data_IF_896935258963
#
_entry.id   IF_896935258963
#
_cell.length_a   1.000
_cell.length_b   1.000
_cell.length_c   1.000
_cell.angle_alpha   90.00
_cell.angle_beta   90.00
_cell.angle_gamma   90.00
#
_symmetry.space_group_name_H-M   'P 1'
#
loop_
_entity.id
_entity.type
_entity.pdbx_description
1 polymer ?
#
# COMPACT_ATOMS: atom_id res chain seq x y z
N UNK A 1 -11.63 12.19 -27.47
CA UNK A 1 -10.70 13.61 -26.85
C UNK A 1 -9.57 13.26 -26.25
N UNK A 2 -8.18 13.41 -27.17
CA UNK A 2 -7.15 13.76 -26.35
C UNK A 2 -6.31 12.79 -25.88
N UNK A 3 -5.86 11.63 -26.82
CA UNK A 3 -4.68 10.93 -26.09
C UNK A 3 -3.45 11.54 -26.01
N UNK A 4 -2.97 12.21 -24.66
CA UNK A 4 -2.18 12.85 -24.20
C UNK A 4 -0.78 11.55 -24.90
N UNK A 5 -0.18 12.16 -25.82
CA UNK A 5 1.83 11.71 -25.90
C UNK A 5 2.15 11.34 -24.48
N UNK A 6 2.41 9.92 -24.20
CA UNK A 6 3.10 9.36 -23.11
C UNK A 6 4.47 9.61 -23.64
N UNK A 7 5.27 10.40 -23.17
CA UNK A 7 6.80 10.41 -23.13
C UNK A 7 7.12 9.06 -22.23
N UNK A 8 7.77 8.30 -22.77
CA UNK A 8 8.70 7.13 -22.26
C UNK A 8 9.29 7.30 -20.64
N UNK A 9 8.23 7.19 -19.54
CA UNK A 9 8.37 7.60 -18.15
C UNK A 9 8.95 6.37 -17.55
N UNK A 10 10.38 6.25 -17.61
CA UNK A 10 10.74 5.12 -16.30
C UNK A 10 9.78 4.69 -15.43
N UNK A 11 9.46 3.19 -15.57
CA UNK A 11 8.06 2.98 -14.79
C UNK A 11 9.14 2.44 -13.56
N UNK A 12 7.97 3.08 -11.65
CA UNK A 12 8.69 2.60 -10.56
C UNK A 12 9.41 1.69 -10.38
N UNK A 13 8.38 0.85 -10.45
CA UNK A 13 8.53 -0.81 -10.06
C UNK A 13 9.78 -1.20 -11.29
N UNK A 14 9.97 -1.21 -12.12
CA UNK A 14 11.53 -1.37 -12.79
C UNK A 14 12.96 -0.65 -11.98
N UNK A 15 12.35 0.88 -12.03
CA UNK A 15 13.97 1.63 -11.49
C UNK A 15 13.99 0.81 -9.56
N UNK A 16 12.80 0.25 -8.74
CA UNK A 16 13.11 0.02 -7.60
C UNK A 16 13.88 -1.55 -8.14
N UNK A 17 13.26 -2.23 -8.99
CA UNK A 17 13.64 -3.45 -8.84
C UNK A 17 15.27 -3.85 -9.26
N UNK A 18 15.79 -3.07 -10.01
CA UNK A 18 16.87 -2.58 -10.73
C UNK A 18 17.76 -2.06 -9.46
N UNK A 19 16.97 -1.30 -8.19
CA UNK A 19 17.90 -0.53 -7.46
C UNK A 19 17.90 -1.91 -6.49
N UNK A 20 17.02 -2.79 -5.87
CA UNK A 20 17.01 -4.04 -5.51
C UNK A 20 18.22 -5.03 -5.44
N UNK A 21 17.96 -5.18 -6.87
CA UNK A 21 19.02 -6.14 -7.25
C UNK A 21 21.03 -5.28 -7.16
N UNK A 22 20.57 -4.42 -7.73
CA UNK A 22 22.48 -3.56 -7.47
C UNK A 22 22.74 -3.42 -5.70
N UNK A 23 21.79 -3.36 -5.03
CA UNK A 23 21.84 -3.85 -3.23
C UNK A 23 22.64 -4.48 -2.91
N UNK A 24 21.54 -6.19 -3.20
CA UNK A 24 21.80 -7.57 -3.15
C UNK A 24 23.20 -8.17 -3.56
N UNK A 25 23.68 -7.85 -4.86
CA UNK A 25 24.79 -8.23 -5.75
C UNK A 25 25.58 -8.38 -4.67
N UNK A 26 26.16 -9.33 -3.97
CA UNK A 26 27.24 -9.64 -2.94
C UNK A 26 28.51 -9.53 -3.72
N UNK A 27 28.74 -9.23 -4.97
CA UNK A 27 29.74 -9.56 -5.32
C UNK A 27 30.62 -8.18 -5.87
N UNK A 28 30.15 -7.01 -4.89
CA UNK A 28 30.76 -5.63 -5.40
C UNK A 28 30.97 -4.96 -3.83
N UNK A 29 32.56 -5.61 -3.15
CA UNK A 29 33.37 -4.63 -2.17
C UNK A 29 33.17 -3.08 -2.58
N UNK A 30 32.54 -2.85 -1.05
CA UNK A 30 32.25 -0.93 -0.55
C UNK A 30 31.91 -0.36 -1.47
N UNK A 31 30.90 -0.51 -3.08
CA UNK A 31 30.67 0.65 -3.76
C UNK A 31 29.23 1.29 -3.34
N UNK A 32 29.29 2.50 -3.00
CA UNK A 32 27.82 3.22 -2.76
C UNK A 32 27.30 3.26 -3.94
N UNK A 33 25.97 2.73 -3.49
CA UNK A 33 24.70 3.11 -5.01
C UNK A 33 24.17 4.29 -4.49
N UNK A 34 23.95 5.24 -5.96
CA UNK A 34 23.28 6.27 -5.58
C UNK A 34 21.62 5.98 -6.58
N UNK A 35 20.67 5.83 -5.53
CA UNK A 35 19.23 6.01 -6.33
C UNK A 35 18.95 6.53 -7.14
N UNK A 36 19.35 7.67 -7.53
CA UNK A 36 18.52 8.88 -8.32
C UNK A 36 17.58 8.46 -9.71
N UNK A 37 17.88 7.27 -10.28
CA UNK A 37 16.42 7.14 -11.11
C UNK A 37 15.54 6.84 -10.33
N UNK A 38 14.95 6.27 -9.10
CA UNK A 38 14.36 5.85 -8.60
C UNK A 38 13.84 6.95 -7.76
N UNK A 39 14.66 7.47 -7.02
CA UNK A 39 14.15 9.16 -6.31
C UNK A 39 13.43 10.13 -7.17
N UNK A 40 14.10 10.17 -8.96
CA UNK A 40 13.25 10.72 -9.58
C UNK A 40 11.88 9.81 -10.49
N UNK A 41 11.27 8.69 -10.13
CA UNK A 41 10.82 8.24 -10.60
C UNK A 41 9.53 8.47 -9.39
N UNK A 42 9.83 8.22 -8.02
CA UNK A 42 9.28 8.51 -6.76
C UNK A 42 8.40 10.00 -6.56
N UNK A 43 9.71 11.15 -7.36
CA UNK A 43 8.95 12.61 -7.22
C UNK A 43 8.25 12.58 -8.13
N UNK A 44 8.19 12.14 -9.59
CA UNK A 44 7.06 12.09 -10.61
C UNK A 44 5.83 11.43 -9.94
N UNK A 45 5.64 10.38 -9.20
CA UNK A 45 4.63 9.83 -8.86
C UNK A 45 4.04 10.32 -7.74
N UNK A 46 4.78 11.09 -7.01
CA UNK A 46 4.55 11.82 -5.55
C UNK A 46 4.94 13.25 -5.26
N UNK A 47 4.75 14.16 -5.65
CA UNK A 47 5.52 15.75 -6.18
C UNK A 47 5.86 16.28 -4.69
N UNK A 48 5.57 15.54 -3.66
CA UNK A 48 5.87 15.81 -2.16
C UNK A 48 6.91 15.51 -1.47
N UNK A 49 7.94 14.92 -2.80
CA UNK A 49 9.35 14.49 -2.66
C UNK A 49 10.28 14.67 -3.41
N UNK A 50 9.66 15.50 -4.48
CA UNK A 50 10.45 16.66 -4.56
C UNK A 50 11.15 17.32 -4.66
N UNK A 51 12.35 17.99 -5.19
CA UNK A 51 13.17 18.89 -4.36
C UNK A 51 14.16 18.57 -2.80
N UNK A 52 14.46 17.65 -2.31
CA UNK A 52 15.40 16.89 -2.23
C UNK A 52 16.02 17.87 -0.28
N UNK A 53 14.42 17.71 0.50
CA UNK A 53 14.24 17.75 1.66
C UNK A 53 14.46 16.95 2.57
N UNK A 54 13.85 17.06 3.94
CA UNK A 54 14.13 15.87 4.86
C UNK A 54 12.18 15.70 4.63
N UNK A 55 12.07 14.26 4.96
CA UNK A 55 10.33 13.67 4.80
C UNK A 55 10.87 12.54 6.15
N UNK A 56 9.66 12.58 6.31
CA UNK A 56 9.21 11.03 7.09
C UNK A 56 8.66 9.92 6.10
N UNK A 57 9.67 8.93 6.91
CA UNK A 57 9.87 7.68 6.30
C UNK A 57 8.58 6.70 6.23
N UNK A 58 7.92 6.97 7.02
CA UNK A 58 6.32 6.37 6.80
C UNK A 58 5.74 6.67 5.29
N UNK A 59 5.75 7.64 5.20
CA UNK A 59 5.02 8.37 4.13
C UNK A 59 5.75 8.68 2.87
N UNK A 60 7.07 8.28 3.03
CA UNK A 60 8.03 7.69 1.96
C UNK A 60 7.42 6.36 1.32
N UNK A 61 7.29 5.19 2.45
CA UNK A 61 7.10 3.61 2.59
C UNK A 61 5.87 3.43 1.84
N UNK A 62 4.67 3.97 2.17
CA UNK A 62 3.29 4.39 1.38
C UNK A 62 3.47 4.95 0.09
N UNK A 63 3.79 6.18 -0.06
CA UNK A 63 4.27 6.03 -1.61
C UNK A 63 4.91 5.31 -2.58
N UNK A 64 5.65 4.69 -2.07
CA UNK A 64 6.08 3.02 -2.77
C UNK A 64 5.58 2.20 -3.20
N UNK A 65 4.51 2.21 -1.73
CA UNK A 65 3.68 0.77 -1.94
C UNK A 65 2.64 0.89 -3.29
N UNK A 66 2.30 2.01 -2.77
CA UNK A 66 0.75 2.54 -3.96
C UNK A 66 1.12 2.71 -5.12
N UNK A 67 2.67 3.08 -5.09
CA UNK A 67 3.08 3.31 -6.90
C UNK A 67 3.33 1.65 -7.40
N UNK A 68 3.88 0.45 -6.37
CA UNK A 68 4.42 -0.58 -6.80
C UNK A 68 3.01 -1.24 -6.59
N UNK A 69 2.35 -0.93 -6.30
CA UNK A 69 0.87 -1.85 -6.03
C UNK A 69 -0.12 -1.08 -7.93
N UNK A 70 0.55 -0.03 -7.87
CA UNK A 70 -0.97 0.47 -9.18
C UNK A 70 0.04 -0.14 -10.13
N UNK A 71 1.30 0.03 -10.58
CA UNK A 71 2.08 -0.49 -11.65
C UNK A 71 2.16 -2.16 -11.72
N UNK A 72 2.08 -2.73 -11.04
CA UNK A 72 1.84 -4.42 -10.56
C UNK A 72 0.77 -4.99 -10.85
N UNK A 73 -0.41 -4.09 -9.91
CA UNK A 73 -1.78 -4.48 -9.96
C UNK A 73 -2.24 -5.65 -11.25
N UNK A 74 -2.59 -6.48 -11.20
CA UNK A 74 -3.15 -7.80 -12.17
C UNK A 74 -4.71 -7.48 -12.43
N UNK A 75 -5.00 -6.50 -11.53
CA UNK A 75 -6.68 -6.05 -11.71
C UNK A 75 -6.47 -4.97 -12.66
N UNK A 76 -6.67 -4.97 -14.23
CA UNK A 76 -6.39 -4.36 -15.39
C UNK A 76 -7.77 -4.08 -16.05
N UNK A 77 -9.25 -4.32 -15.58
CA UNK A 77 -10.63 -3.22 -15.49
C UNK A 77 -10.82 -2.39 -14.46
N UNK A 78 -11.76 -1.58 -14.42
CA UNK A 78 -12.85 -1.53 -13.41
C UNK A 78 -13.31 -2.19 -12.62
N UNK A 79 -13.82 -2.41 -11.61
CA UNK A 79 -14.18 -3.20 -10.56
C UNK A 79 -15.73 -2.63 -10.57
N UNK A 80 -16.82 -3.36 -10.24
CA UNK A 80 -18.38 -3.30 -10.67
C UNK A 80 -18.20 -2.77 -8.67
N UNK A 81 -18.90 -1.61 -8.80
CA UNK A 81 -19.14 -1.56 -7.09
C UNK A 81 -20.09 -2.58 -6.49
N UNK A 82 -20.01 -3.45 -5.89
CA UNK A 82 -20.86 -3.77 -4.70
C UNK A 82 -20.81 -3.91 -3.75
N UNK A 83 -22.00 -3.47 -2.97
CA UNK A 83 -22.33 -3.37 -1.44
C UNK A 83 -22.68 -4.82 -0.92
N UNK A 84 -21.34 -4.91 -0.06
CA UNK A 84 -21.20 -5.58 0.54
C UNK A 84 -22.35 -6.11 1.67
N UNK A 85 -23.12 -6.97 1.94
CA UNK A 85 -24.25 -7.57 2.77
C UNK A 85 -24.32 -7.35 3.85
N UNK A 86 -23.05 -8.17 5.05
CA UNK A 86 -22.79 -8.43 6.27
C UNK A 86 -23.67 -9.22 6.35
N UNK A 87 -24.09 -10.44 5.59
CA UNK A 87 -24.78 -11.94 6.05
C UNK A 87 -23.44 -13.04 6.07
N UNK A 88 -24.18 -13.98 6.45
CA UNK A 88 -23.40 -14.94 7.40
C UNK A 88 -22.60 -14.85 8.68
N UNK A 89 -21.51 -16.02 9.04
CA UNK A 89 -20.46 -15.73 10.14
C UNK A 89 -19.60 -14.88 9.87
N UNK A 90 -19.08 -14.20 10.68
CA UNK A 90 -17.96 -13.33 10.64
C UNK A 90 -16.49 -13.46 9.93
N UNK A 91 -16.25 -14.86 9.43
CA UNK A 91 -16.02 -15.65 8.99
C UNK A 91 -15.93 -15.38 7.35
N UNK A 92 -17.18 -15.50 6.97
CA UNK A 92 -17.74 -15.23 5.73
C UNK A 92 -17.81 -14.10 5.42
N UNK A 93 -18.16 -13.04 6.18
CA UNK A 93 -18.30 -11.71 5.91
C UNK A 93 -16.87 -11.28 5.75
N UNK A 94 -15.75 -11.51 6.46
CA UNK A 94 -14.41 -11.38 5.68
C UNK A 94 -14.05 -11.95 4.73
N UNK A 95 -13.98 -13.14 4.67
CA UNK A 95 -13.88 -13.60 3.45
C UNK A 95 -14.45 -13.30 2.11
N UNK A 96 -15.91 -12.54 2.31
CA UNK A 96 -16.50 -11.60 0.70
C UNK A 96 -16.01 -10.11 1.08
N UNK A 97 -15.48 -9.73 2.21
CA UNK A 97 -14.74 -8.29 2.31
C UNK A 97 -13.21 -8.59 1.55
N UNK A 98 -12.64 -9.93 1.80
CA UNK A 98 -10.98 -9.92 1.16
C UNK A 98 -11.30 -9.99 -0.61
N UNK A 99 -12.33 -11.00 -1.28
CA UNK A 99 -12.49 -11.17 -2.06
C UNK A 99 -12.76 -9.76 -2.83
N UNK A 100 -13.46 -9.08 -2.17
CA UNK A 100 -14.18 -7.64 -2.66
C UNK A 100 -12.98 -6.72 -2.96
N UNK A 101 -11.85 -6.65 -1.94
CA UNK A 101 -10.66 -5.82 -1.80
C UNK A 101 -9.80 -6.10 -3.10
N UNK A 102 -9.65 -7.61 -3.43
CA UNK A 102 -9.19 -7.96 -4.00
C UNK A 102 -8.86 -8.16 -5.69
N UNK A 103 -10.66 -7.82 -6.12
CA UNK A 103 -11.48 -7.52 -7.01
C UNK A 103 -10.74 -6.16 -7.65
N UNK A 104 -10.26 -5.14 -6.26
CA UNK A 104 -9.74 -3.87 -6.41
C UNK A 104 -7.97 -3.84 -6.84
N UNK A 105 -7.38 -4.33 -5.98
CA UNK A 105 -6.29 -4.35 -5.92
C UNK A 105 -5.51 -5.93 -5.75
N UNK A 106 -4.57 -6.72 -6.54
CA UNK A 106 -4.55 -7.84 -7.20
C UNK A 106 -2.89 -8.05 -7.47
N UNK A 107 -1.65 -7.65 -6.74
CA UNK A 107 -0.78 -7.31 -7.02
C UNK A 107 0.67 -7.84 -6.23
N UNK A 108 1.58 -7.76 -6.32
CA UNK A 108 2.99 -8.62 -5.23
C UNK A 108 3.01 -7.94 -3.91
N UNK A 109 2.65 -6.56 -3.81
CA UNK A 109 2.73 -5.39 -2.72
C UNK A 109 1.18 -6.07 -1.65
N UNK A 110 0.58 -6.47 -2.29
CA UNK A 110 -0.66 -7.25 -1.58
C UNK A 110 -0.61 -8.45 -1.35
N UNK A 111 0.46 -9.57 -1.57
CA UNK A 111 0.62 -10.92 -1.67
C UNK A 111 1.96 -10.26 -0.35
N UNK A 112 3.00 -9.45 -0.27
CA UNK A 112 4.10 -9.64 0.81
C UNK A 112 3.40 -8.49 1.85
N UNK A 113 2.49 -7.96 1.72
CA UNK A 113 2.57 -6.56 2.98
C UNK A 113 0.90 -6.71 3.34
N UNK A 114 0.16 -7.40 2.60
CA UNK A 114 -1.01 -6.83 2.30
C UNK A 114 -2.36 -7.69 3.73
N UNK A 115 -2.67 -7.72 4.48
CA UNK A 115 -3.61 -8.15 5.61
C UNK A 115 -4.84 -7.32 5.20
N UNK A 116 -5.84 -7.90 6.41
CA UNK A 116 -7.00 -7.60 6.69
C UNK A 116 -7.39 -7.04 8.04
N UNK A 117 -7.50 -5.78 8.58
CA UNK A 117 -8.03 -5.35 9.96
C UNK A 117 -9.74 -5.53 10.09
N UNK A 118 -10.01 -6.01 11.37
CA UNK A 118 -11.62 -6.03 11.63
C UNK A 118 -11.82 -5.19 12.76
N UNK A 119 -12.90 -4.18 12.26
CA UNK A 119 -13.54 -3.20 13.25
C UNK A 119 -14.94 -3.99 13.65
N UNK A 120 -14.91 -4.11 14.95
CA UNK A 120 -16.13 -4.69 15.53
C UNK A 120 -17.15 -2.93 16.44
N UNK A 121 -18.33 -2.77 15.92
CA UNK A 121 -19.03 -1.58 16.97
C UNK A 121 -20.90 -2.33 16.83
N UNK A 122 -20.64 -2.58 18.88
CA UNK A 122 -21.22 -2.96 19.17
C UNK A 122 -22.13 -1.55 19.60
N UNK A 123 -23.50 -1.93 19.34
CA UNK A 123 -24.71 -1.26 19.68
C UNK A 123 -24.95 -1.57 20.98
N UNK A 124 -25.06 -0.02 22.06
CA UNK A 124 -24.95 -0.39 23.21
C UNK A 124 -26.00 -0.74 23.97
N UNK A 125 -27.16 -0.35 23.16
CA UNK A 125 -28.73 -0.47 23.10
C UNK A 125 -29.51 -1.97 23.21
N UNK A 126 -29.23 -2.51 21.84
CA UNK A 126 -29.46 -3.27 21.12
C UNK A 126 -28.89 -4.80 20.69
N UNK A 127 -27.12 -4.05 21.26
CA UNK A 127 -26.51 -4.97 21.78
C UNK A 127 -26.36 -5.91 19.26
N UNK A 128 -26.55 -5.34 19.32
CA UNK A 128 -25.83 -5.50 17.67
C UNK A 128 -24.83 -5.07 17.27
N UNK A 129 -24.17 -6.39 16.78
CA UNK A 129 -22.62 -6.27 16.52
C UNK A 129 -22.61 -5.82 14.69
N UNK A 130 -21.96 -5.23 14.85
CA UNK A 130 -21.23 -4.62 13.12
C UNK A 130 -20.11 -4.76 13.01
N UNK A 131 -19.06 -5.34 12.13
CA UNK A 131 -18.11 -5.83 11.41
C UNK A 131 -18.07 -5.24 10.33
N UNK A 132 -16.42 -4.47 10.08
CA UNK A 132 -15.63 -3.95 9.06
C UNK A 132 -14.61 -3.96 8.83
N UNK A 133 -14.26 -4.65 7.59
CA UNK A 133 -13.16 -5.20 7.21
C UNK A 133 -12.37 -4.78 5.90
N UNK A 134 -11.22 -3.72 6.73
CA UNK A 134 -10.44 -2.89 6.05
C UNK A 134 -8.71 -3.60 5.47
N UNK A 135 -8.52 -3.28 4.36
CA UNK A 135 -7.46 -4.06 3.58
C UNK A 135 -6.32 -3.23 4.55
N UNK A 136 -5.25 -3.74 4.96
CA UNK A 136 -3.57 -2.38 5.27
C UNK A 136 -2.56 -3.50 4.74
N UNK A 137 -1.15 -2.16 4.39
CA UNK A 137 -0.75 -2.54 3.72
C UNK A 137 0.77 -2.02 5.23
N UNK A 138 0.66 -1.56 6.18
CA UNK A 138 1.24 -1.46 7.33
C UNK A 138 0.10 -1.53 8.51
N UNK A 139 0.96 -1.23 9.58
CA UNK A 139 0.17 -1.06 11.15
C UNK A 139 1.23 -0.01 11.92
N UNK A 140 0.15 1.37 11.90
CA UNK A 140 0.48 2.40 12.72
C UNK A 140 -0.29 2.01 14.23
N UNK A 141 1.16 1.75 14.87
CA UNK A 141 0.74 0.90 16.45
C UNK A 141 0.87 2.36 17.58
N UNK A 142 -0.13 2.82 18.33
CA UNK A 142 0.03 4.16 19.56
C UNK A 142 1.20 3.30 20.00
N UNK A 143 1.64 4.53 20.78
CA UNK A 143 2.71 4.37 21.78
C UNK A 143 1.96 4.13 23.28
N UNK A 144 2.11 3.75 24.51
CA UNK A 144 1.53 3.67 25.22
C UNK A 144 1.59 5.07 26.28
N UNK A 145 0.74 5.77 26.37
CA UNK A 145 1.05 6.85 27.39
C UNK A 145 1.67 6.77 28.87
N UNK A 146 2.85 7.40 29.03
CA UNK A 146 4.17 7.31 29.96
C UNK A 146 2.90 7.47 31.45
N UNK A 147 2.71 6.83 32.01
CA UNK A 147 1.97 6.81 33.60
C UNK A 147 2.73 7.90 33.83
N UNK A 148 2.09 9.01 33.73
CA UNK A 148 2.86 10.23 34.62
C UNK A 148 3.32 10.06 36.03
N UNK A 149 4.69 10.26 36.04
CA UNK A 149 5.25 10.26 37.64
C UNK A 149 5.26 11.71 38.04
N UNK A 150 3.97 11.11 39.26
CA UNK A 150 3.38 11.92 40.25
C UNK A 150 5.01 12.06 41.33
#
# INVERSE_FOLDING_TARGET
GGLKSTSRRTSLANAFAEGVRQLVREDRGTGVYSPRSFLNCISNWDRRFAGGRQHDSQEFLHSILDALQQECNRVRGKPQYKELQGKGSEAEQADDAWQYSKSWHDSIVDDVCGGQLQSSVTCSRCKRVSYCFDPFLDLSIPLPKKRGYG
#
